data_IF_183733338174
#
_entry.id   IF_183733338174
#
_cell.length_a   1.000
_cell.length_b   1.000
_cell.length_c   1.000
_cell.angle_alpha   90.00
_cell.angle_beta   90.00
_cell.angle_gamma   90.00
#
_symmetry.space_group_name_H-M   'P 1'
#
loop_
_entity.id
_entity.type
_entity.pdbx_description
1 polymer ?
#
# COMPACT_ATOMS: atom_id res chain seq x y z
N UNK A 1 27.15 8.35 -9.50
CA UNK A 1 26.07 7.63 -9.16
C UNK A 1 26.26 5.99 -10.12
N UNK A 2 25.87 5.15 -9.70
CA UNK A 2 25.54 3.97 -10.39
C UNK A 2 24.28 4.04 -11.08
N UNK A 3 23.63 3.17 -12.04
CA UNK A 3 22.54 3.01 -12.55
C UNK A 3 21.38 2.39 -12.00
N UNK A 4 21.87 1.54 -10.70
CA UNK A 4 21.04 0.95 -9.53
C UNK A 4 20.92 1.91 -8.57
N UNK A 5 21.71 3.26 -8.33
CA UNK A 5 22.17 4.04 -7.31
C UNK A 5 20.75 5.15 -7.64
N UNK A 6 20.90 5.56 -8.84
CA UNK A 6 19.79 6.24 -9.45
C UNK A 6 17.79 5.75 -9.90
N UNK A 7 17.94 4.94 -9.83
CA UNK A 7 16.77 3.91 -9.68
C UNK A 7 16.25 3.70 -8.45
N UNK A 8 17.15 3.56 -7.15
CA UNK A 8 16.15 3.36 -6.00
C UNK A 8 16.18 4.51 -5.59
N UNK A 9 16.87 5.79 -6.10
CA UNK A 9 16.68 7.02 -5.65
C UNK A 9 15.51 7.43 -6.41
N UNK A 10 14.99 7.44 -7.32
CA UNK A 10 14.12 7.86 -8.21
C UNK A 10 12.60 7.20 -7.71
N UNK A 11 12.80 5.52 -7.19
CA UNK A 11 11.54 5.14 -6.39
C UNK A 11 11.38 5.31 -4.84
N UNK A 12 12.46 5.79 -4.51
CA UNK A 12 12.17 6.66 -3.09
C UNK A 12 11.73 7.82 -3.20
N UNK A 13 11.91 8.34 -4.35
CA UNK A 13 11.68 9.56 -4.93
C UNK A 13 9.86 9.80 -4.53
N UNK A 14 9.15 8.69 -5.37
CA UNK A 14 7.99 8.45 -5.53
C UNK A 14 7.26 8.04 -4.48
N UNK A 15 7.61 6.96 -3.61
CA UNK A 15 7.24 6.50 -2.31
C UNK A 15 7.33 7.72 -1.25
N UNK A 16 8.22 8.48 -1.25
CA UNK A 16 7.92 9.81 -0.46
C UNK A 16 6.97 11.01 -0.75
N UNK A 17 6.88 10.87 -1.91
CA UNK A 17 5.89 11.45 -2.89
C UNK A 17 4.04 11.01 -2.35
N UNK A 18 4.19 9.95 -2.72
CA UNK A 18 2.82 9.41 -2.39
C UNK A 18 2.71 9.39 -0.30
N UNK A 19 3.52 9.72 0.25
CA UNK A 19 2.92 10.04 1.55
C UNK A 19 2.93 11.43 2.01
N UNK A 20 2.88 12.42 1.13
CA UNK A 20 2.76 13.79 1.25
C UNK A 20 1.18 14.50 1.28
N UNK A 21 1.01 15.49 1.79
CA UNK A 21 -0.37 15.99 1.57
C UNK A 21 -0.76 16.11 0.56
N UNK A 22 -1.98 15.57 0.09
CA UNK A 22 -2.48 16.33 -1.66
C UNK A 22 -4.12 16.95 -0.85
N UNK A 23 -4.43 17.50 -2.32
CA UNK A 23 -5.72 17.83 -2.69
C UNK A 23 -6.34 17.82 -3.79
N UNK A 24 -7.62 16.54 -3.97
CA UNK A 24 -7.99 16.02 -5.18
C UNK A 24 -9.10 17.17 -5.55
N UNK A 25 -9.00 17.88 -6.46
CA UNK A 25 -9.76 18.82 -6.83
C UNK A 25 -10.43 18.79 -8.96
N UNK A 26 -10.92 17.53 -8.91
CA UNK A 26 -11.32 17.08 -10.16
C UNK A 26 -12.84 17.48 -10.14
N UNK A 27 -13.55 18.32 -11.30
CA UNK A 27 -14.26 18.06 -11.95
C UNK A 27 -14.52 17.50 -13.20
N UNK A 28 -15.31 16.36 -13.99
CA UNK A 28 -15.01 16.75 -15.25
C UNK A 28 -14.00 16.40 -16.09
N UNK A 29 -12.75 16.09 -15.23
CA UNK A 29 -11.37 15.43 -15.59
C UNK A 29 -11.57 13.92 -15.70
N UNK A 30 -10.80 13.80 -16.93
CA UNK A 30 -10.40 12.39 -17.16
C UNK A 30 -9.33 11.85 -16.65
N UNK A 31 -8.79 10.38 -16.73
CA UNK A 31 -7.43 9.72 -16.11
C UNK A 31 -6.37 10.15 -16.38
N UNK A 32 -6.20 10.60 -18.03
CA UNK A 32 -5.08 10.86 -18.17
C UNK A 32 -4.56 12.74 -18.25
N UNK A 33 -6.17 13.28 -17.51
CA UNK A 33 -6.05 14.67 -17.04
C UNK A 33 -5.47 14.82 -15.80
N UNK A 34 -5.82 13.52 -15.04
CA UNK A 34 -5.31 13.56 -13.40
C UNK A 34 -4.15 12.62 -13.24
N UNK A 35 -3.41 11.84 -14.03
CA UNK A 35 -2.17 11.99 -14.39
C UNK A 35 -1.22 12.50 -14.80
N UNK A 36 -1.78 13.05 -15.85
CA UNK A 36 -0.78 14.75 -16.00
C UNK A 36 -0.44 15.71 -15.04
N UNK A 37 -1.73 16.31 -14.35
CA UNK A 37 -1.79 16.91 -13.00
C UNK A 37 -0.86 16.15 -11.77
N UNK A 38 -0.95 14.83 -11.59
CA UNK A 38 -0.14 14.50 -10.72
C UNK A 38 1.66 14.74 -11.30
N UNK A 39 1.60 14.22 -12.81
CA UNK A 39 3.00 13.92 -13.49
C UNK A 39 4.01 15.24 -12.97
N UNK A 40 3.04 16.38 -12.77
CA UNK A 40 3.76 17.71 -12.57
C UNK A 40 3.66 18.22 -11.72
N UNK A 41 2.98 17.90 -10.78
CA UNK A 41 2.57 18.67 -9.41
C UNK A 41 4.03 17.96 -8.61
N UNK A 42 3.89 16.85 -8.47
CA UNK A 42 4.69 15.85 -7.64
C UNK A 42 6.07 15.44 -8.55
N UNK A 43 6.20 15.97 -9.65
CA UNK A 43 7.94 15.68 -10.45
C UNK A 43 8.27 14.38 -10.60
N UNK A 44 7.41 13.41 -10.94
CA UNK A 44 7.79 12.00 -10.89
C UNK A 44 6.64 11.09 -11.85
N UNK A 45 7.31 10.32 -13.23
CA UNK A 45 6.44 9.93 -14.00
C UNK A 45 5.52 9.31 -13.44
N UNK A 46 3.96 9.02 -13.94
CA UNK A 46 3.05 8.75 -13.86
C UNK A 46 2.77 8.12 -15.14
N UNK A 47 2.11 6.55 -15.68
CA UNK A 47 1.66 6.66 -16.97
C UNK A 47 0.75 5.55 -16.71
N UNK A 48 -0.27 5.50 -17.94
CA UNK A 48 -1.44 4.51 -17.91
C UNK A 48 -1.45 3.29 -19.02
N UNK A 49 -1.56 1.93 -18.42
CA UNK A 49 -1.28 0.86 -18.76
C UNK A 49 -2.37 0.44 -19.87
N UNK A 50 -2.62 1.41 -21.15
CA UNK A 50 -3.65 1.34 -21.66
C UNK A 50 -3.74 0.13 -22.08
N UNK A 51 -2.79 -0.68 -22.76
CA UNK A 51 -2.82 -1.86 -22.79
C UNK A 51 -3.35 -2.96 -22.52
N UNK A 52 -3.09 -3.31 -21.27
CA UNK A 52 -3.46 -4.59 -20.07
C UNK A 52 -5.16 -3.78 -20.21
N UNK A 53 -5.01 -2.69 -19.54
CA UNK A 53 -6.60 -2.21 -19.50
C UNK A 53 -7.78 -2.28 -20.28
N UNK A 54 -7.47 -2.41 -21.84
CA UNK A 54 -7.90 -2.35 -23.16
C UNK A 54 -8.39 -3.94 -22.89
N UNK A 55 -7.30 -4.57 -22.96
CA UNK A 55 -7.55 -6.45 -23.03
C UNK A 55 -8.34 -6.85 -22.38
N UNK A 56 -8.40 -6.64 -20.90
CA UNK A 56 -9.43 -6.56 -19.87
C UNK A 56 -10.80 -5.82 -19.98
N UNK A 57 -11.00 -5.04 -20.92
CA UNK A 57 -12.36 -4.23 -21.41
C UNK A 57 -12.93 -3.68 -19.95
N UNK A 58 -11.43 -3.30 -18.99
CA UNK A 58 -12.65 -2.88 -17.38
C UNK A 58 -12.77 -1.70 -17.49
N UNK A 59 -12.29 -0.42 -18.19
CA UNK A 59 -12.63 0.32 -17.98
C UNK A 59 -13.09 1.50 -18.90
N UNK A 60 -13.44 2.33 -19.25
CA UNK A 60 -13.54 3.88 -19.98
C UNK A 60 -12.91 4.76 -19.88
N UNK A 61 -11.69 4.72 -19.96
CA UNK A 61 -10.97 5.62 -19.93
C UNK A 61 -11.32 7.16 -20.47
N UNK A 62 -12.28 7.15 -20.98
CA UNK A 62 -12.86 8.56 -21.44
C UNK A 62 -14.28 9.07 -20.55
N UNK A 63 -14.32 8.23 -19.23
CA UNK A 63 -14.86 8.22 -18.49
C UNK A 63 -14.25 9.61 -17.70
N UNK A 64 -15.03 10.41 -16.83
CA UNK A 64 -15.23 11.67 -16.40
C UNK A 64 -15.21 11.67 -14.93
N UNK A 65 -14.12 11.95 -14.12
CA UNK A 65 -14.17 11.85 -13.03
C UNK A 65 -14.26 13.16 -12.05
N UNK A 66 -15.45 13.14 -11.12
CA UNK A 66 -15.94 14.10 -10.45
C UNK A 66 -14.85 13.80 -8.80
N UNK A 67 -14.48 14.34 -8.20
CA UNK A 67 -13.67 14.21 -6.68
C UNK A 67 -13.03 14.98 -6.26
N UNK A 68 -13.88 15.43 -5.11
CA UNK A 68 -13.22 16.66 -4.10
C UNK A 68 -12.70 16.00 -2.72
N UNK A 69 -11.06 16.12 -2.28
CA UNK A 69 -10.92 15.58 -0.65
C UNK A 69 -9.56 16.88 -0.91
N UNK A 70 -9.60 16.87 0.77
CA UNK A 70 -9.09 17.24 1.41
C UNK A 70 -8.17 16.96 2.32
N UNK A 71 -7.16 17.33 3.19
CA UNK A 71 -6.45 17.03 4.52
C UNK A 71 -5.94 15.43 3.71
N UNK A 72 -6.00 14.57 2.75
CA UNK A 72 -5.41 13.42 2.91
C UNK A 72 -4.16 13.38 2.26
N UNK A 73 -3.25 12.18 2.30
CA UNK A 73 -2.31 11.87 1.24
C UNK A 73 -2.16 11.94 -0.02
N UNK A 74 -1.11 11.85 -0.70
CA UNK A 74 -1.61 11.56 -2.09
C UNK A 74 -1.80 9.93 -2.44
N UNK A 75 -1.36 9.13 -1.83
CA UNK A 75 -1.15 7.90 -1.51
C UNK A 75 -2.55 7.42 -1.45
N UNK A 76 -3.63 7.76 -0.64
CA UNK A 76 -4.75 7.75 -0.40
C UNK A 76 -5.95 8.26 -1.11
N UNK A 77 -5.38 9.53 -1.56
CA UNK A 77 -6.54 9.87 -2.75
C UNK A 77 -6.22 9.43 -4.10
N UNK A 78 -5.52 8.64 -4.30
CA UNK A 78 -4.93 8.41 -5.27
C UNK A 78 -5.72 6.86 -5.49
N UNK A 79 -5.73 5.95 -4.26
CA UNK A 79 -5.88 4.55 -3.99
C UNK A 79 -7.79 4.82 -4.33
N UNK A 80 -8.30 5.69 -3.48
CA UNK A 80 -9.81 6.08 -3.69
C UNK A 80 -10.18 6.13 -5.20
N UNK A 81 -9.64 7.20 -5.70
CA UNK A 81 -9.77 7.67 -7.36
C UNK A 81 -9.35 6.40 -8.09
N UNK A 82 -8.93 5.62 -7.87
CA UNK A 82 -8.27 4.10 -9.19
C UNK A 82 -9.38 3.47 -8.36
N UNK A 83 -9.50 2.94 -7.10
CA UNK A 83 -10.73 2.29 -6.88
C UNK A 83 -12.09 2.35 -7.24
N UNK A 84 -12.23 3.68 -7.65
CA UNK A 84 -13.65 3.80 -8.11
C UNK A 84 -13.70 3.32 -9.72
N UNK A 85 -12.65 3.26 -10.06
CA UNK A 85 -12.12 3.07 -11.86
C UNK A 85 -12.07 1.20 -12.01
N UNK A 86 -12.00 0.83 -10.53
CA UNK A 86 -11.29 -0.82 -10.70
C UNK A 86 -10.13 -1.04 -10.59
N UNK A 87 -9.40 0.20 -11.00
CA UNK A 87 -7.78 0.46 -11.15
C UNK A 87 -6.72 0.15 -10.08
N UNK A 88 -6.17 0.06 -9.98
CA UNK A 88 -4.85 0.07 -9.25
C UNK A 88 -3.59 0.26 -9.68
N UNK A 89 -2.27 0.74 -8.80
CA UNK A 89 -0.92 1.16 -9.20
C UNK A 89 0.16 0.27 -8.62
N UNK A 90 1.21 -0.11 -9.56
CA UNK A 90 2.34 -0.70 -9.06
C UNK A 90 3.64 0.16 -9.51
N UNK A 91 4.98 -0.30 -9.31
CA UNK A 91 5.76 0.66 -9.40
C UNK A 91 6.83 -0.09 -9.89
N UNK A 92 6.91 0.82 -11.42
CA UNK A 92 7.68 0.28 -12.42
C UNK A 92 8.92 0.62 -13.14
N UNK A 93 10.29 0.27 -13.34
CA UNK A 93 11.22 1.12 -13.78
C UNK A 93 11.17 2.74 -14.00
N UNK A 94 11.40 3.46 -12.47
CA UNK A 94 10.93 4.67 -11.92
C UNK A 94 9.38 5.09 -12.32
N UNK A 95 8.77 4.62 -12.60
CA UNK A 95 7.29 5.34 -12.95
C UNK A 95 6.23 4.45 -12.23
N UNK A 96 5.61 5.22 -11.85
CA UNK A 96 4.16 5.35 -11.13
C UNK A 96 3.08 4.39 -12.17
N UNK A 97 3.00 3.56 -12.28
CA UNK A 97 2.33 2.60 -13.69
C UNK A 97 0.98 2.76 -12.73
N UNK A 98 -0.32 2.89 -13.57
CA UNK A 98 -1.81 2.56 -13.22
C UNK A 98 -2.26 1.64 -14.21
N UNK A 99 -2.90 0.55 -13.68
CA UNK A 99 -3.13 -0.90 -14.46
C UNK A 99 -4.34 -1.35 -13.40
N UNK A 100 -4.32 -2.59 -14.63
CA UNK A 100 -5.60 -3.31 -13.64
C UNK A 100 -5.02 -3.92 -12.67
N UNK A 101 -5.86 -4.44 -11.70
CA UNK A 101 -5.87 -5.09 -10.25
C UNK A 101 -5.19 -6.63 -10.31
N UNK A 102 -5.01 -7.26 -11.26
CA UNK A 102 -4.31 -8.39 -11.57
C UNK A 102 -2.96 -8.47 -11.94
N UNK A 103 -2.91 -7.02 -13.23
CA UNK A 103 -1.52 -6.76 -13.51
C UNK A 103 -0.37 -6.10 -12.20
N UNK A 104 -1.53 -5.75 -11.10
CA UNK A 104 -0.56 -4.83 -10.02
C UNK A 104 0.01 -5.96 -8.93
N UNK A 105 -1.16 -7.06 -9.07
CA UNK A 105 -1.19 -8.39 -7.89
C UNK A 105 0.03 -9.28 -8.87
N UNK A 106 0.48 -9.04 -10.04
CA UNK A 106 1.96 -9.46 -10.41
C UNK A 106 2.84 -9.06 -11.29
N UNK A 107 2.97 -7.63 -10.17
CA UNK A 107 4.04 -6.76 -9.83
C UNK A 107 4.27 -6.46 -9.01
N UNK A 108 4.71 -6.98 -7.88
CA UNK A 108 4.92 -6.40 -6.46
C UNK A 108 5.99 -5.93 -6.25
N UNK A 109 5.82 -4.83 -5.51
CA UNK A 109 7.11 -4.45 -4.77
C UNK A 109 7.69 -5.33 -3.57
N UNK A 110 9.45 -5.38 -3.70
CA UNK A 110 9.84 -6.25 -2.42
C UNK A 110 10.32 -4.71 -1.30
N UNK A 111 9.67 -4.80 -0.28
CA UNK A 111 10.12 -4.06 0.88
C UNK A 111 10.72 -4.67 2.04
N UNK A 112 11.77 -3.28 2.63
CA UNK A 112 12.67 -4.38 3.68
C UNK A 112 12.17 -3.40 5.27
N UNK A 113 11.22 -4.76 5.74
CA UNK A 113 10.84 -4.36 7.19
C UNK A 113 11.79 -4.22 8.40
N UNK A 114 11.72 -2.86 9.53
CA UNK A 114 12.90 -2.88 10.46
C UNK A 114 12.05 -3.60 11.57
N UNK A 115 11.51 -4.85 12.04
CA UNK A 115 10.72 -5.36 13.34
C UNK A 115 11.59 -6.00 14.56
N UNK A 116 12.87 -5.55 14.51
CA UNK A 116 13.45 -5.99 15.75
C UNK A 116 12.95 -5.24 17.21
N UNK A 117 12.35 -4.25 17.01
CA UNK A 117 11.46 -3.47 18.08
C UNK A 117 10.52 -4.61 18.70
N UNK A 118 9.66 -5.40 17.81
CA UNK A 118 8.58 -6.22 18.10
C UNK A 118 8.95 -7.32 18.45
N UNK A 119 10.55 -7.78 18.32
CA UNK A 119 10.86 -9.37 18.72
C UNK A 119 11.63 -9.38 20.25
N UNK A 120 11.60 -10.38 20.66
CA UNK A 120 12.31 -10.68 21.86
C UNK A 120 13.77 -10.00 22.00
N UNK A 121 14.28 -9.59 22.83
CA UNK A 121 15.83 -9.25 22.86
C UNK A 121 16.51 -10.59 22.66
N UNK A 122 16.20 -11.94 22.30
CA UNK A 122 16.98 -12.80 22.32
C UNK A 122 17.11 -13.09 21.05
N UNK A 123 15.89 -12.42 20.23
CA UNK A 123 15.55 -12.73 18.58
C UNK A 123 15.35 -13.74 18.40
N UNK A 124 14.69 -14.70 18.92
CA UNK A 124 14.25 -15.96 19.17
C UNK A 124 13.19 -16.48 17.75
N UNK A 125 13.77 -17.36 17.61
CA UNK A 125 13.21 -17.70 15.65
C UNK A 125 11.65 -17.94 15.51
N UNK A 126 11.54 -18.57 16.65
CA UNK A 126 9.77 -18.66 17.22
C UNK A 126 8.90 -17.33 17.33
N UNK A 127 9.50 -16.49 17.71
CA UNK A 127 8.86 -15.00 17.76
C UNK A 127 8.83 -14.56 16.70
N UNK A 128 9.92 -14.24 15.50
CA UNK A 128 9.68 -14.03 14.79
C UNK A 128 8.63 -14.78 13.82
N UNK A 129 8.80 -16.07 13.74
CA UNK A 129 7.42 -16.74 13.03
C UNK A 129 6.58 -16.70 13.55
N UNK A 130 6.25 -16.39 14.42
CA UNK A 130 4.71 -15.82 14.76
C UNK A 130 4.75 -14.98 14.45
N UNK A 131 5.31 -13.77 14.45
CA UNK A 131 5.17 -12.57 13.82
C UNK A 131 4.28 -12.32 12.56
N UNK A 132 5.09 -13.44 11.70
CA UNK A 132 4.87 -13.27 10.28
C UNK A 132 3.49 -14.08 10.11
N UNK A 133 3.46 -15.26 10.84
CA UNK A 133 1.99 -16.16 10.76
C UNK A 133 0.64 -14.86 11.32
N UNK A 134 0.82 -14.39 12.33
CA UNK A 134 -0.26 -13.13 12.29
C UNK A 134 0.01 -11.91 11.12
N UNK A 135 0.37 -11.45 10.98
CA UNK A 135 0.91 -10.47 9.66
C UNK A 135 0.37 -11.52 8.23
N UNK A 136 0.61 -12.35 7.72
CA UNK A 136 -0.22 -13.50 6.88
C UNK A 136 -1.73 -13.22 7.09
N UNK A 137 -1.85 -13.78 8.58
CA UNK A 137 -3.42 -14.26 8.93
C UNK A 137 -4.46 -12.99 9.13
N UNK A 138 -3.49 -11.93 9.24
CA UNK A 138 -4.24 -10.51 9.14
C UNK A 138 -4.50 -9.45 8.12
N UNK A 139 -3.46 -9.68 7.22
CA UNK A 139 -3.33 -8.56 6.02
C UNK A 139 -3.71 -9.23 4.83
N UNK A 140 -4.94 -9.60 4.05
CA UNK A 140 -5.16 -10.01 2.43
C UNK A 140 -4.68 -11.61 2.38
N UNK A 141 -5.30 -12.72 3.44
CA UNK A 141 -4.90 -13.84 3.63
C UNK A 141 -4.74 -14.76 2.10
N UNK A 142 -5.46 -14.26 1.25
CA UNK A 142 -5.24 -15.04 -0.15
C UNK A 142 -4.24 -14.49 -0.77
N UNK A 143 -4.01 -13.02 -0.66
CA UNK A 143 -2.56 -13.01 -1.51
C UNK A 143 -1.24 -13.39 -1.40
N UNK A 144 -1.19 -14.43 -0.53
CA UNK A 144 0.50 -15.11 0.27
C UNK A 144 0.04 -16.22 -0.62
N UNK A 145 1.57 -16.46 -0.96
CA UNK A 145 2.14 -17.79 -1.53
C UNK A 145 1.93 -18.65 -1.07
N UNK A 146 1.31 -19.26 0.48
CA UNK A 146 1.07 -20.07 1.19
C UNK A 146 -0.46 -20.24 0.98
N UNK A 147 -1.23 -19.50 0.98
CA UNK A 147 -2.68 -19.79 0.51
C UNK A 147 -3.06 -19.61 -1.13
N UNK A 148 -2.12 -19.47 -2.32
CA UNK A 148 -2.21 -19.69 -3.69
C UNK A 148 -2.15 -18.21 -4.24
N UNK A 149 -1.64 -16.88 -3.43
CA UNK A 149 -1.04 -16.31 -4.00
C UNK A 149 -0.10 -15.70 -4.44
N UNK A 150 0.63 -14.16 -4.60
CA UNK A 150 1.86 -14.11 -5.40
C UNK A 150 2.91 -13.69 -3.97
N UNK A 151 2.12 -13.20 -2.96
CA UNK A 151 3.10 -12.49 -1.89
C UNK A 151 4.03 -13.51 -1.33
N UNK A 152 4.93 -12.92 -1.03
CA UNK A 152 6.18 -13.64 0.03
C UNK A 152 6.37 -13.27 1.34
N UNK A 153 6.85 -13.45 2.34
CA UNK A 153 7.53 -12.64 3.51
C UNK A 153 8.53 -13.52 3.98
N UNK A 154 9.48 -12.69 3.90
CA UNK A 154 11.29 -14.07 4.50
C UNK A 154 11.39 -13.05 5.82
N UNK A 155 12.34 -13.70 6.22
CA UNK A 155 13.21 -12.88 7.24
C UNK A 155 14.75 -12.89 7.68
N UNK A 156 15.44 -12.18 7.82
CA UNK A 156 17.40 -12.19 8.06
C UNK A 156 17.27 -11.58 9.10
N UNK A 157 17.81 -11.91 10.24
CA UNK A 157 18.47 -10.47 11.39
C UNK A 157 17.41 -9.87 12.36
N UNK A 158 15.92 -9.79 12.36
CA UNK A 158 15.10 -9.15 12.32
C UNK A 158 14.61 -8.16 11.83
N UNK A 159 15.25 -8.33 9.96
CA UNK A 159 14.31 -7.72 9.06
C UNK A 159 13.30 -8.56 8.29
N UNK A 160 12.21 -8.23 7.96
CA UNK A 160 11.19 -8.69 7.31
C UNK A 160 11.29 -8.01 5.37
N UNK A 161 11.59 -9.12 4.90
CA UNK A 161 11.79 -8.84 3.15
C UNK A 161 10.51 -9.39 2.76
N UNK A 162 9.59 -8.49 2.38
CA UNK A 162 8.44 -8.80 1.92
C UNK A 162 7.87 -8.18 0.39
N UNK A 163 7.73 -9.00 -0.39
CA UNK A 163 7.39 -8.82 -1.54
C UNK A 163 5.66 -9.16 -1.32
N UNK A 164 5.33 -7.70 -1.82
CA UNK A 164 3.56 -7.58 -2.23
C UNK A 164 3.11 -6.44 -2.47
N UNK A 165 1.88 -6.22 -3.38
CA UNK A 165 1.31 -5.30 -3.75
C UNK A 165 1.35 -3.93 -2.73
N UNK A 166 1.68 -3.06 -3.03
CA UNK A 166 1.53 -1.33 -3.14
C UNK A 166 0.27 -1.44 -1.43
N UNK A 167 -1.12 -1.66 -1.96
CA UNK A 167 -2.09 -2.00 -1.13
C UNK A 167 -2.03 -2.75 0.38
N UNK A 168 -0.78 -4.38 0.08
CA UNK A 168 -1.00 -4.69 1.17
C UNK A 168 0.43 -4.59 1.73
N UNK A 169 1.55 -3.45 1.74
CA UNK A 169 2.70 -3.25 2.06
C UNK A 169 1.59 -2.20 2.85
N UNK A 170 0.80 -1.02 2.38
CA UNK A 170 0.01 -0.19 3.09
C UNK A 170 -0.42 -0.50 4.45
N UNK A 171 -1.20 -1.78 4.73
CA UNK A 171 -2.22 -2.33 5.42
C UNK A 171 -0.81 -3.52 6.67
N UNK A 172 0.03 -3.74 6.16
CA UNK A 172 1.39 -4.18 6.34
C UNK A 172 1.85 -3.47 7.84
N UNK A 173 2.10 -2.28 7.16
CA UNK A 173 2.60 -0.84 7.74
C UNK A 173 2.05 -0.24 9.03
N UNK A 174 0.48 -0.14 8.53
CA UNK A 174 -0.66 0.20 9.94
C UNK A 174 -0.57 -0.78 10.86
N UNK A 175 -0.53 -2.04 10.71
CA UNK A 175 -0.53 -3.50 11.38
C UNK A 175 0.94 -3.24 12.32
N UNK A 176 1.93 -3.18 12.02
CA UNK A 176 3.11 -3.04 12.34
C UNK A 176 3.51 -2.01 13.18
N UNK A 177 3.11 -0.62 13.09
CA UNK A 177 2.84 0.30 13.31
C UNK A 177 1.54 0.76 14.66
N UNK A 178 1.06 -0.76 14.33
CA UNK A 178 -0.11 -0.37 16.13
C UNK A 178 0.55 -1.66 17.14
N UNK A 179 1.07 -2.54 16.18
CA UNK A 179 1.89 -3.30 17.21
C UNK A 179 3.08 -2.58 18.20
N UNK A 180 3.91 -2.10 17.35
CA UNK A 180 4.85 -0.89 18.08
C UNK A 180 4.64 -0.02 19.02
N UNK A 181 2.90 0.85 18.93
CA UNK A 181 2.47 1.05 19.34
C UNK A 181 2.53 0.55 20.78
N UNK A 182 1.29 -0.03 20.64
CA UNK A 182 0.82 -1.20 21.95
C UNK A 182 1.82 -2.07 22.99
N UNK A 183 3.26 -2.16 22.03
CA UNK A 183 4.32 -2.82 22.92
C UNK A 183 5.28 -1.91 23.75
N UNK A 184 5.33 -0.47 23.13
CA UNK A 184 5.90 0.78 23.91
C UNK A 184 4.91 1.38 25.33
N UNK A 185 3.72 0.74 24.76
CA UNK A 185 2.34 1.58 25.97
C UNK A 185 2.53 0.24 26.91
N UNK A 186 2.93 -0.56 26.51
CA UNK A 186 2.64 -1.81 28.02
C UNK A 186 4.12 -2.17 28.09
N UNK A 187 4.29 -1.26 29.32
CA UNK A 187 5.53 -1.22 30.27
C UNK A 187 4.66 -2.19 31.45
N UNK A 188 4.03 -3.62 30.80
CA UNK A 188 3.58 -4.21 31.66
C UNK A 188 2.10 -4.60 31.23
N UNK A 189 1.13 -6.02 31.13
CA UNK A 189 0.42 -6.35 30.67
C UNK A 189 -0.39 -5.40 30.42
N UNK A 190 -1.18 -4.82 29.71
CA UNK A 190 -2.28 -4.13 28.95
C UNK A 190 -3.50 -4.97 29.28
N UNK A 191 -4.78 -4.65 29.68
CA UNK A 191 -6.01 -5.17 29.49
C UNK A 191 -6.27 -4.44 28.01
N UNK A 192 -7.33 -5.57 27.35
CA UNK A 192 -7.89 -5.23 25.94
C UNK A 192 -8.60 -4.31 26.11
N UNK A 193 -8.80 -3.12 25.84
CA UNK A 193 -9.94 -2.07 25.88
C UNK A 193 -10.73 -2.82 24.46
N UNK A 194 -11.83 -2.88 24.84
CA UNK A 194 -12.75 -3.89 23.47
C UNK A 194 -13.28 -3.08 22.38
N UNK A 195 -12.59 -2.82 21.24
CA UNK A 195 -13.96 -2.16 20.19
C UNK A 195 -15.10 -1.89 20.38
N UNK A 196 -15.34 -0.54 21.42
CA UNK A 196 -16.58 0.15 21.17
C UNK A 196 -17.41 -0.21 20.06
N UNK A 197 -17.98 -0.90 19.96
CA UNK A 197 -18.99 -1.34 18.85
C UNK A 197 -20.67 0.14 18.67
N UNK A 198 -20.07 0.90 18.22
CA UNK A 198 -21.43 1.79 17.94
C UNK A 198 -22.35 1.39 16.83
N UNK A 199 -22.96 0.55 17.40
CA UNK A 199 -24.28 0.06 16.76
C UNK A 199 -25.60 0.88 17.47
N UNK A 200 -25.93 1.46 16.61
CA UNK A 200 -27.17 2.35 17.04
C UNK A 200 -28.72 1.40 17.24
N UNK A 201 -28.85 1.37 18.53
CA UNK A 201 -30.19 0.21 18.21
C UNK A 201 -31.33 1.08 17.81
N UNK A 202 -32.20 0.13 17.47
CA UNK A 202 -33.17 0.29 16.34
C UNK A 202 -34.29 0.76 17.42
N UNK A 203 -34.58 2.33 17.24
CA UNK A 203 -36.10 3.03 17.77
C UNK A 203 -36.94 1.83 18.04
N UNK A 204 -37.66 1.61 18.73
CA UNK A 204 -39.17 0.64 18.86
C UNK A 204 -40.40 1.60 19.34
#
# INVERSE_FOLDING_TARGET
MSGEGLREANRQKILAALDKPATFDFFGATLADVVDNLSTQYEFSVEIDTREIEDEGLVDLSERIDMQLDKVTLRSGLRLLLNRLGLDYYLENEVLMISTPSKVQNNPDTRIYNVRELLPKDGADSAVQQLIKVLRNAVEPSSWEENGGTGTIGHYQGLFVVSQTGAVHEQLEDLLEYLAATMKDAGGPISPTLPQSNRPQPSR
#
